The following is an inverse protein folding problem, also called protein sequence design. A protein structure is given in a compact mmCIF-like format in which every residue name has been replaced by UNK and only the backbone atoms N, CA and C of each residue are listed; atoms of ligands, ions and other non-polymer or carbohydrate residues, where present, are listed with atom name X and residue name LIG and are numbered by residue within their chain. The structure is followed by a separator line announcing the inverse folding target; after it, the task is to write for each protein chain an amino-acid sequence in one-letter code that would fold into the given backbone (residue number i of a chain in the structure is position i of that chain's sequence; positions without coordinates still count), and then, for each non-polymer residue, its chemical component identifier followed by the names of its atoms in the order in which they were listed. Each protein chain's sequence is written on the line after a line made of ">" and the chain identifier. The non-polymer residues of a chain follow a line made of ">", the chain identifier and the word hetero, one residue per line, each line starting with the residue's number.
data_IF_207676861604
#
_entry.id   IF_207676861604
#
_cell.length_a   1.000
_cell.length_b   1.000
_cell.length_c   1.000
_cell.angle_alpha   90.00
_cell.angle_beta   90.00
_cell.angle_gamma   90.00
#
_symmetry.space_group_name_H-M   'P 1'
#
loop_
_entity.id
_entity.type
_entity.pdbx_description
1 polymer ?
#
# COMPACT_ATOMS: atom_id res chain seq x y z
N UNK A 1 20.71 -14.32 -1.47
CA UNK A 1 19.60 -13.88 -2.05
C UNK A 1 18.91 -13.77 -0.15
N UNK A 2 19.40 -12.62 0.40
CA UNK A 2 18.56 -12.51 1.77
C UNK A 2 17.37 -12.33 1.86
N UNK A 3 16.79 -12.83 2.71
CA UNK A 3 15.04 -13.09 3.29
C UNK A 3 14.53 -11.54 3.37
N UNK A 4 13.41 -11.54 3.14
CA UNK A 4 12.43 -10.60 3.32
C UNK A 4 12.20 -9.71 4.51
N UNK A 5 12.57 -8.99 5.59
CA UNK A 5 11.64 -8.58 6.52
C UNK A 5 10.59 -7.80 6.23
N UNK A 6 9.23 -7.76 7.01
CA UNK A 6 8.66 -6.63 6.41
C UNK A 6 7.90 -6.73 7.97
N UNK A 7 8.21 -4.97 8.52
CA UNK A 7 7.72 -4.70 9.98
C UNK A 7 7.10 -3.38 10.11
N UNK A 8 6.58 -3.21 10.59
CA UNK A 8 5.54 -1.67 11.21
C UNK A 8 6.77 -0.44 11.31
N UNK A 9 6.17 0.70 10.44
CA UNK A 9 7.46 1.89 10.77
C UNK A 9 7.91 2.34 12.13
N UNK A 10 8.77 2.73 12.81
CA UNK A 10 9.45 3.38 13.88
C UNK A 10 9.81 4.37 13.52
N UNK A 11 9.69 5.67 15.10
CA UNK A 11 9.59 7.33 14.76
C UNK A 11 11.73 7.17 14.00
N UNK A 12 12.80 6.24 14.19
CA UNK A 12 14.22 6.09 13.73
C UNK A 12 13.64 6.09 12.42
N UNK A 13 13.00 5.12 11.44
CA UNK A 13 12.79 4.72 9.89
C UNK A 13 11.96 6.71 9.42
N UNK A 14 11.38 7.04 9.91
CA UNK A 14 10.79 8.59 9.28
C UNK A 14 11.87 9.03 7.99
N UNK A 15 12.76 9.16 7.89
CA UNK A 15 13.98 9.62 6.71
C UNK A 15 14.21 8.68 5.82
N UNK A 16 14.42 7.64 5.89
CA UNK A 16 14.74 6.19 4.69
C UNK A 16 12.75 6.37 4.62
N UNK A 17 11.76 6.55 4.90
CA UNK A 17 10.28 6.01 4.07
C UNK A 17 10.08 7.26 3.38
N UNK A 18 10.35 8.63 3.76
CA UNK A 18 10.27 9.59 2.75
C UNK A 18 11.52 9.27 1.75
N UNK A 19 12.44 9.02 1.53
CA UNK A 19 13.40 8.78 1.00
C UNK A 19 12.86 7.76 0.18
N UNK A 20 12.64 6.91 0.18
CA UNK A 20 11.90 5.63 -0.28
C UNK A 20 10.54 6.31 -1.40
N UNK A 21 9.71 6.92 -0.88
CA UNK A 21 8.64 7.81 -1.93
C UNK A 21 9.14 8.54 -2.51
N UNK A 22 10.30 9.63 -2.18
CA UNK A 22 10.69 10.69 -3.11
C UNK A 22 11.12 10.22 -4.25
N UNK A 23 12.34 8.76 -4.32
CA UNK A 23 12.84 8.01 -5.08
C UNK A 23 11.36 7.72 -5.93
N UNK A 24 9.94 6.87 -5.96
CA UNK A 24 9.44 6.40 -6.75
C UNK A 24 8.19 7.46 -6.95
N UNK A 25 8.01 8.84 -6.73
CA UNK A 25 7.03 9.73 -6.86
C UNK A 25 7.50 11.08 -7.06
N UNK A 26 8.70 11.36 -6.74
CA UNK A 26 9.74 12.78 -7.43
C UNK A 26 9.07 12.71 -8.64
N UNK A 27 8.92 14.36 -9.07
CA UNK A 27 8.17 15.38 -10.11
C UNK A 27 6.49 14.83 -10.10
N UNK A 28 5.94 13.95 -9.53
CA UNK A 28 4.64 13.83 -9.52
C UNK A 28 3.48 14.32 -8.88
N UNK A 29 2.21 14.50 -9.30
CA UNK A 29 1.38 15.19 -8.60
C UNK A 29 0.79 14.08 -7.07
N UNK A 30 1.09 12.66 -7.04
CA UNK A 30 1.06 11.92 -6.58
C UNK A 30 1.78 12.10 -4.42
N UNK A 31 3.46 12.51 -4.74
CA UNK A 31 4.17 12.52 -3.35
C UNK A 31 3.77 13.61 -2.61
N UNK A 32 3.00 14.92 -2.66
CA UNK A 32 2.24 15.68 -1.68
C UNK A 32 1.44 14.94 -0.69
N UNK A 33 0.63 14.36 -1.08
CA UNK A 33 -0.80 13.28 -1.22
C UNK A 33 0.05 12.24 0.12
N UNK A 34 1.00 11.79 -0.50
CA UNK A 34 1.44 10.41 0.49
C UNK A 34 2.61 11.07 1.36
N UNK A 35 3.13 11.97 1.23
CA UNK A 35 3.78 12.38 2.36
C UNK A 35 2.86 12.88 3.43
N UNK A 36 1.66 13.33 3.54
CA UNK A 36 0.48 13.14 4.22
C UNK A 36 0.84 12.07 4.86
N UNK A 37 0.03 11.48 3.95
CA UNK A 37 -0.47 9.79 4.75
C UNK A 37 0.29 9.52 5.36
N UNK A 38 1.99 9.77 5.36
CA UNK A 38 2.97 8.98 5.95
C UNK A 38 3.56 9.93 7.06
N UNK A 39 3.11 11.08 6.75
CA UNK A 39 3.29 12.02 8.32
C UNK A 39 2.10 11.47 9.37
N UNK A 40 1.00 11.21 9.01
CA UNK A 40 -0.20 10.65 9.97
C UNK A 40 0.23 9.02 10.52
N UNK A 41 1.12 8.75 9.49
CA UNK A 41 1.34 7.51 10.13
C UNK A 41 2.78 7.34 11.23
N UNK A 42 3.03 8.32 11.41
CA UNK A 42 4.37 8.67 11.72
C UNK A 42 4.00 9.53 13.11
N UNK A 43 2.86 10.00 13.62
CA UNK A 43 1.94 9.95 14.43
C UNK A 43 2.27 9.21 15.91
N UNK A 44 2.00 8.22 15.93
CA UNK A 44 2.05 6.96 16.71
C UNK A 44 1.05 6.95 17.75
N UNK A 45 0.15 8.21 17.82
CA UNK A 45 -0.69 8.17 18.86
C UNK A 45 -2.19 8.36 17.76
N UNK A 46 -2.61 7.40 17.87
CA UNK A 46 -4.17 6.77 16.85
C UNK A 46 -4.15 7.59 15.43
N UNK A 47 -3.29 6.72 14.71
CA UNK A 47 -2.93 6.72 13.24
C UNK A 47 -4.18 6.47 12.92
N UNK A 48 -4.51 7.27 11.71
CA UNK A 48 -5.52 6.72 10.91
C UNK A 48 -4.98 5.59 9.86
N UNK A 49 -3.63 6.30 9.17
CA UNK A 49 -2.99 5.02 8.30
C UNK A 49 -2.01 4.80 8.94
N UNK A 50 -1.17 3.45 8.61
CA UNK A 50 -0.27 2.52 8.79
C UNK A 50 0.74 2.62 8.30
N UNK A 51 1.84 2.16 8.39
CA UNK A 51 2.73 2.04 7.25
C UNK A 51 4.09 0.76 7.80
N UNK A 52 4.07 -0.58 6.73
CA UNK A 52 4.89 -1.31 7.08
C UNK A 52 6.36 -0.61 6.29
N UNK A 53 7.32 -1.48 6.59
CA UNK A 53 8.69 -1.52 5.77
C UNK A 53 9.22 -2.72 5.34
N UNK A 54 10.05 -2.85 4.32
CA UNK A 54 10.58 -3.46 3.76
C UNK A 54 12.10 -3.65 3.91
N UNK A 55 12.72 -4.36 4.68
CA UNK A 55 14.23 -4.59 4.73
C UNK A 55 14.95 -6.03 4.30
N UNK A 56 16.04 -5.84 3.32
CA UNK A 56 16.55 -7.18 3.49
C UNK A 56 17.14 -7.82 5.09
N UNK A 57 17.09 -9.13 5.33
CA UNK A 57 17.12 -9.44 6.30
C UNK A 57 18.25 -9.31 7.12
N UNK A 58 19.19 -8.57 8.08
CA UNK A 58 20.46 -8.15 8.76
C UNK A 58 21.11 -7.09 7.94
N UNK A 59 20.08 -6.43 7.56
CA UNK A 59 20.27 -4.77 6.50
C UNK A 59 19.76 -4.20 7.21
N UNK A 60 19.93 -2.89 7.91
CA UNK A 60 18.98 -1.73 7.76
C UNK A 60 18.73 -0.92 6.73
N UNK A 61 18.72 -1.25 5.63
CA UNK A 61 17.88 -0.43 4.48
C UNK A 61 16.73 -0.27 3.94
N UNK A 62 15.89 0.60 4.05
CA UNK A 62 14.57 0.01 3.69
C UNK A 62 14.38 0.45 2.28
N UNK A 63 13.94 -0.94 1.65
CA UNK A 63 13.69 -1.19 0.23
C UNK A 63 12.69 -1.44 -0.23
N UNK A 64 11.15 -0.66 0.51
CA UNK A 64 10.11 -0.25 0.07
C UNK A 64 9.41 -0.30 1.28
N UNK A 65 8.24 0.25 1.08
CA UNK A 65 6.81 0.70 2.04
C UNK A 65 5.40 0.35 1.54
N UNK A 66 4.74 0.32 2.44
CA UNK A 66 3.41 0.70 2.10
C UNK A 66 2.47 1.30 2.96
N UNK A 67 1.54 2.34 2.58
CA UNK A 67 1.08 2.91 3.26
C UNK A 67 -0.43 2.41 3.44
N UNK A 68 -1.34 1.97 4.35
CA UNK A 68 -2.77 1.55 4.54
C UNK A 68 -3.32 2.58 5.80
N UNK A 69 -4.78 2.33 5.63
CA UNK A 69 -5.50 2.62 6.72
C UNK A 69 -7.29 2.19 6.66
N UNK A 70 -7.92 2.45 7.30
CA UNK A 70 -8.95 2.24 7.49
C UNK A 70 -9.95 3.35 6.66
N UNK A 71 -10.97 2.59 5.94
CA UNK A 71 -11.95 3.58 4.99
C UNK A 71 -13.47 3.72 5.92
N UNK A 72 -13.08 5.28 6.36
CA UNK A 72 -13.64 5.84 6.79
C UNK A 72 -15.57 5.58 6.49
N UNK A 73 -15.89 5.12 7.28
CA UNK A 73 -17.41 4.86 7.11
C UNK A 73 -17.97 3.84 6.67
N UNK A 74 -16.97 2.90 6.43
CA UNK A 74 -16.94 1.47 6.09
C UNK A 74 -16.49 0.84 7.28
N UNK A 75 -17.57 -0.72 7.40
CA UNK A 75 -17.19 -2.05 8.35
C UNK A 75 -16.39 -2.43 8.07
N UNK A 76 -15.15 -2.59 8.73
CA UNK A 76 -14.05 -3.61 8.48
C UNK A 76 -13.64 -3.74 6.99
N UNK A 77 -13.15 -2.30 6.31
CA UNK A 77 -12.45 -2.33 5.16
C UNK A 77 -11.13 -1.32 5.34
N UNK A 78 -10.26 -1.61 4.72
CA UNK A 78 -8.56 -1.04 4.48
C UNK A 78 -8.52 -0.71 3.21
N UNK A 79 -8.24 0.06 3.52
CA UNK A 79 -7.44 1.00 2.10
C UNK A 79 -5.81 0.88 1.69
N UNK A 80 -5.44 0.48 0.38
CA UNK A 80 -3.89 0.86 0.49
C UNK A 80 -3.90 1.90 -0.29
N UNK A 81 -2.68 2.83 0.30
CA UNK A 81 -2.75 4.45 -0.35
C UNK A 81 -1.46 4.20 -1.41
N UNK A 82 -0.44 3.08 -1.12
CA UNK A 82 0.53 2.76 -1.95
C UNK A 82 1.02 2.17 -1.77
N UNK A 83 1.81 1.13 -2.72
CA UNK A 83 3.35 0.06 -1.95
C UNK A 83 3.95 0.54 -3.27
N UNK A 84 5.55 0.66 -2.71
CA UNK A 84 6.22 1.31 -2.81
C UNK A 84 7.26 0.55 -3.22
N UNK A 85 8.01 -0.37 -4.31
CA UNK A 85 9.38 -1.12 -4.07
C UNK A 85 9.63 -1.21 -5.62
N UNK A 86 11.22 -0.91 -5.70
CA UNK A 86 11.38 -1.35 -7.06
C UNK A 86 11.75 -2.95 -7.83
N UNK A 87 11.74 -3.69 -6.83
CA UNK A 87 12.00 -5.25 -6.58
C UNK A 87 10.58 -5.64 -6.53
N UNK A 88 10.28 -6.34 -7.78
CA UNK A 88 8.67 -7.68 -7.61
C UNK A 88 9.18 -8.29 -6.44
N UNK A 89 9.10 -8.48 -5.81
CA UNK A 89 9.50 -9.64 -4.81
C UNK A 89 9.12 -8.53 -3.54
N UNK A 90 9.78 -7.49 -3.36
CA UNK A 90 9.49 -6.40 -2.16
C UNK A 90 7.80 -6.25 -2.33
N UNK A 91 7.35 -5.75 -3.54
CA UNK A 91 6.15 -5.15 -3.77
C UNK A 91 4.68 -6.44 -3.29
N UNK A 92 5.13 -7.74 -3.47
CA UNK A 92 4.44 -9.10 -3.43
C UNK A 92 4.74 -9.20 -1.29
N UNK A 93 5.97 -8.79 -0.86
CA UNK A 93 6.10 -8.61 0.71
C UNK A 93 5.13 -8.08 1.20
N UNK A 94 5.23 -6.82 0.48
CA UNK A 94 4.44 -6.05 1.62
C UNK A 94 2.64 -6.50 1.62
N UNK A 95 2.54 -6.49 0.28
CA UNK A 95 0.94 -6.60 -0.19
C UNK A 95 0.15 -7.76 0.72
N UNK A 96 1.60 -8.81 0.75
CA UNK A 96 1.26 -9.80 1.34
C UNK A 96 0.98 -9.85 2.79
N UNK A 97 2.14 -8.85 3.53
CA UNK A 97 1.79 -8.28 4.81
C UNK A 97 0.28 -7.57 5.05
N UNK A 98 -0.01 -6.28 4.31
CA UNK A 98 -1.04 -6.07 4.41
C UNK A 98 -2.43 -7.05 4.51
N UNK A 99 -2.39 -7.62 3.61
CA UNK A 99 -3.40 -8.89 3.84
C UNK A 99 -3.29 -9.94 5.18
N UNK A 100 -2.29 -10.35 5.16
CA UNK A 100 -2.17 -10.77 6.72
C UNK A 100 -2.86 -10.08 8.13
N UNK A 101 -2.37 -9.02 7.92
CA UNK A 101 -2.96 -8.21 8.74
C UNK A 101 -4.29 -7.76 8.67
N UNK A 102 -5.02 -7.59 7.62
CA UNK A 102 -5.92 -7.35 7.38
C UNK A 102 -7.09 -8.73 8.07
N UNK A 103 -6.58 -10.10 7.68
CA UNK A 103 -6.83 -11.13 7.87
C UNK A 103 -6.89 -11.01 9.87
N UNK A 104 -6.06 -11.02 10.09
CA UNK A 104 -6.17 -10.78 11.92
C UNK A 104 -6.90 -9.83 12.44
N UNK A 105 -7.01 -8.22 11.35
CA UNK A 105 -7.76 -7.77 12.23
C UNK A 105 -9.65 -7.86 12.01
N UNK A 106 -9.60 -9.12 10.99
CA UNK A 106 -11.03 -9.63 11.12
C UNK A 106 -11.74 -8.69 9.54
N UNK A 107 -10.80 -8.05 8.95
CA UNK A 107 -11.32 -6.92 8.06
C UNK A 107 -11.97 -8.13 6.80
N UNK A 108 -13.07 -7.25 6.15
CA UNK A 108 -13.87 -8.01 5.54
C UNK A 108 -12.97 -8.02 3.99
N UNK A 109 -12.53 -6.49 3.50
CA UNK A 109 -11.84 -6.37 2.08
C UNK A 109 -10.68 -5.39 2.64
N UNK A 110 -9.74 -5.73 1.48
CA UNK A 110 -9.08 -4.65 1.37
C UNK A 110 -9.00 -3.86 -0.07
N UNK A 111 -9.29 -2.39 -0.55
CA UNK A 111 -9.16 -1.76 -1.56
C UNK A 111 -8.20 -1.13 -1.88
N UNK A 112 -7.97 -0.87 -3.20
CA UNK A 112 -6.53 -0.36 -3.66
C UNK A 112 -6.90 0.73 -4.95
N UNK A 113 -6.89 1.97 -4.86
CA UNK A 113 -7.31 2.66 -5.40
C UNK A 113 -5.95 3.05 -6.59
N UNK A 114 -5.94 3.10 -7.54
CA UNK A 114 -4.66 2.54 -8.35
C UNK A 114 -4.96 3.63 -9.72
N UNK A 115 -4.08 4.68 -9.73
CA UNK A 115 -3.95 5.46 -11.39
C UNK A 115 -3.30 4.31 -11.84
N UNK A 116 -4.19 4.62 -13.31
CA UNK A 116 -3.04 4.07 -14.53
C UNK A 116 -2.34 4.79 -15.00
N UNK A 117 -1.02 4.94 -13.83
CA UNK A 117 0.06 5.86 -14.77
C UNK A 117 1.59 4.94 -14.18
N UNK A 118 2.70 5.15 -14.86
CA UNK A 118 4.15 4.59 -14.44
C UNK A 118 4.19 4.10 -13.52
N UNK A 119 4.08 5.38 -12.42
CA UNK A 119 4.77 5.20 -10.88
C UNK A 119 4.09 4.00 -10.42
N UNK A 120 3.23 3.32 -10.79
CA UNK A 120 1.78 2.23 -10.17
C UNK A 120 1.90 1.12 -11.07
N UNK A 121 3.13 0.92 -12.32
CA UNK A 121 2.75 0.01 -12.88
C UNK A 121 2.97 -1.55 -11.79
N UNK A 122 4.22 -1.67 -11.70
CA UNK A 122 4.29 -2.61 -10.53
C UNK A 122 4.29 -3.21 -9.67
N UNK A 123 3.27 -2.02 -9.01
CA UNK A 123 2.01 -1.97 -8.48
C UNK A 123 0.92 -2.75 -8.93
N UNK A 124 0.07 -2.63 -10.01
CA UNK A 124 -1.16 -3.06 -10.51
C UNK A 124 -0.88 -4.23 -10.77
N UNK A 125 0.17 -4.57 -11.36
CA UNK A 125 0.77 -6.25 -11.52
C UNK A 125 0.72 -7.24 -10.21
N UNK A 126 1.67 -6.19 -9.04
CA UNK A 126 1.60 -7.43 -7.63
C UNK A 126 0.30 -7.49 -7.07
N UNK A 127 -0.59 -6.52 -7.36
CA UNK A 127 -1.79 -6.54 -6.62
C UNK A 127 -2.44 -7.99 -7.20
N UNK A 128 -2.87 -8.08 -9.09
CA UNK A 128 -3.06 -9.06 -9.43
C UNK A 128 -2.86 -10.29 -9.24
N UNK A 129 -1.21 -10.70 -9.02
CA UNK A 129 -0.34 -11.71 -8.68
C UNK A 129 -0.85 -12.30 -7.18
N UNK A 130 -1.41 -10.94 -6.62
CA UNK A 130 -1.94 -11.23 -5.19
C UNK A 130 -3.64 -11.60 -4.85
N UNK A 131 -3.83 -11.51 -6.20
CA UNK A 131 -5.48 -12.17 -6.36
C UNK A 131 -6.67 -10.91 -5.90
N UNK A 132 -6.17 -9.66 -6.19
CA UNK A 132 -7.31 -8.47 -6.19
C UNK A 132 -7.46 -8.66 -7.56
N UNK A 133 -9.03 -8.38 -7.28
CA UNK A 133 -9.61 -8.16 -8.79
C UNK A 133 -10.18 -7.03 -9.26
N UNK A 134 -9.68 -6.56 -10.20
CA UNK A 134 -10.09 -4.92 -10.65
C UNK A 134 -11.87 -4.64 -10.87
N UNK A 135 -12.04 -4.67 -9.87
CA UNK A 135 -13.97 -4.11 -9.98
C UNK A 135 -14.57 -2.65 -10.38
N UNK A 136 -13.98 -2.10 -10.84
CA UNK A 136 -13.86 -0.37 -11.35
C UNK A 136 -13.05 -0.01 -11.81
N UNK A 137 -13.36 1.18 -12.77
CA UNK A 137 -12.40 1.75 -13.83
C UNK A 137 -13.04 3.28 -13.83
N UNK A 138 -12.91 4.16 -13.55
CA UNK A 138 -13.06 5.33 -13.83
C UNK A 138 -12.21 6.01 -15.26
N UNK A 139 -12.27 6.53 -16.34
CA UNK A 139 -11.46 7.07 -17.44
C UNK A 139 -11.36 8.81 -17.13
N UNK A 140 -10.48 9.24 -17.55
CA UNK A 140 -9.89 10.42 -17.37
C UNK A 140 -9.96 10.62 -15.57
N UNK A 141 -10.33 10.32 -14.53
CA UNK A 141 -10.76 10.48 -13.62
C UNK A 141 -9.07 11.38 -12.65
N UNK A 142 -7.97 10.87 -13.28
CA UNK A 142 -6.91 11.40 -12.17
C UNK A 142 -6.41 13.00 -13.13
N UNK A 143 -6.86 12.54 -14.29
CA UNK A 143 -6.17 13.93 -15.34
C UNK A 143 -6.44 13.36 -16.79
N UNK A 144 -6.79 14.17 -17.99
CA UNK A 144 -6.77 13.27 -19.28
C UNK A 144 -5.68 12.67 -19.77
N UNK A 145 -6.11 11.23 -20.05
CA UNK A 145 -5.45 9.65 -20.42
C UNK A 145 -5.22 9.03 -19.13
N UNK A 146 -5.46 9.82 -18.14
CA UNK A 146 -4.80 8.79 -16.93
C UNK A 146 -6.16 8.07 -16.10
N UNK A 147 -6.51 6.82 -16.09
CA UNK A 147 -7.48 6.39 -15.23
C UNK A 147 -7.25 5.88 -14.30
N UNK A 148 -8.33 6.26 -13.19
CA UNK A 148 -8.51 5.23 -12.25
C UNK A 148 -8.99 3.99 -11.54
N UNK A 149 -8.16 3.00 -11.25
CA UNK A 149 -8.50 1.35 -11.26
C UNK A 149 -9.00 1.04 -9.59
N UNK A 150 -9.90 0.91 -9.50
CA UNK A 150 -10.35 0.23 -8.55
C UNK A 150 -9.82 -1.44 -8.12
N UNK A 151 -9.09 -1.62 -7.40
CA UNK A 151 -8.67 -3.43 -7.24
C UNK A 151 -9.13 -3.68 -5.71
N UNK A 152 -9.76 -4.70 -5.70
CA UNK A 152 -10.89 -5.41 -4.89
C UNK A 152 -10.01 -6.95 -3.98
N UNK A 153 -9.22 -7.02 -2.97
CA UNK A 153 -9.19 -8.17 -2.49
C UNK A 153 -9.92 -8.63 -1.39
N UNK A 154 -10.42 -10.08 -0.97
CA UNK A 154 -11.50 -10.16 0.21
C UNK A 154 -11.04 -11.60 0.83
N UNK A 155 -10.83 -11.72 1.86
CA UNK A 155 -10.40 -13.49 2.64
C UNK A 155 -10.67 -14.00 2.41
N UNK A 156 -10.75 -15.63 1.97
CA UNK A 156 -11.54 -16.87 1.91
C UNK A 156 -12.57 -16.32 3.21
N UNK A 157 -13.81 -16.86 2.98
CA UNK A 157 -14.30 -16.88 4.32
C UNK A 157 -15.47 -15.45 3.94
N UNK A 158 -15.00 -14.36 3.94
CA UNK A 158 -15.74 -13.37 4.29
C UNK A 158 -17.21 -12.92 3.72
N UNK A 159 -17.38 -13.93 2.37
CA UNK A 159 -18.64 -14.03 1.89
C UNK A 159 -19.81 -14.19 2.61
N UNK A 160 -19.72 -14.77 3.56
CA UNK A 160 -20.57 -15.40 4.47
C UNK A 160 -21.56 -14.48 5.41
N UNK A 161 -21.71 -13.42 5.70
CA UNK A 161 -22.36 -12.50 6.92
C UNK A 161 -22.44 -11.13 5.81
N UNK A 162 -23.97 -11.40 5.28
CA UNK A 162 -24.87 -10.62 5.35
C UNK A 162 -26.20 -10.86 6.60
#
# INVERSE_FOLDING_TARGET
>A
MNALVVRPLMPEDARSAHEVLERAFRGTAYLARLREVLADALRFEDPEYLCLLAEPEGEETVVGLVLFGTILGARRATRVHAAVATDPRVQLALLDAVRETCVRSGERLVVCELPQDTPFDLTGIALVARGYREEGRIEDFVRDGVALRLFVWRPAGAAASA
#
